data_IF_084196768033
#
_entry.id   IF_084196768033
#
_cell.length_a   1.000
_cell.length_b   1.000
_cell.length_c   1.000
_cell.angle_alpha   90.00
_cell.angle_beta   90.00
_cell.angle_gamma   90.00
#
_symmetry.space_group_name_H-M   'P 1'
#
loop_
_entity.id
_entity.type
_entity.pdbx_description
1 polymer ?
#
# COMPACT_ATOMS: atom_id res chain seq x y z
N UNK A 1 -23.74 1.13 6.22
CA UNK A 1 -23.12 1.72 6.15
C UNK A 1 -23.23 3.04 6.81
N UNK A 2 -24.74 3.95 6.70
CA UNK A 2 -25.00 4.80 6.96
C UNK A 2 -25.20 4.90 8.92
N UNK A 3 -25.69 3.69 9.51
CA UNK A 3 -25.97 3.42 10.56
C UNK A 3 -24.78 3.18 11.57
N UNK A 4 -24.05 2.79 11.22
CA UNK A 4 -22.49 2.68 11.86
C UNK A 4 -21.78 4.06 11.92
N UNK A 5 -22.02 4.70 11.24
CA UNK A 5 -21.38 6.62 11.52
C UNK A 5 -22.48 7.12 12.70
N UNK A 6 -23.51 6.95 13.08
CA UNK A 6 -24.46 7.23 14.27
C UNK A 6 -23.86 6.92 15.08
N UNK A 7 -23.12 5.52 15.50
CA UNK A 7 -23.29 5.31 16.53
C UNK A 7 -21.32 5.65 17.42
N UNK A 8 -20.89 6.16 16.42
CA UNK A 8 -19.39 6.38 16.78
C UNK A 8 -19.20 7.84 17.47
N UNK A 9 -18.93 7.58 19.14
CA UNK A 9 -18.55 9.01 19.80
C UNK A 9 -17.64 10.22 18.87
N UNK A 10 -18.37 11.68 19.14
CA UNK A 10 -17.36 12.26 18.84
C UNK A 10 -16.44 12.85 18.70
N UNK A 11 -16.15 12.35 20.47
CA UNK A 11 -14.50 12.25 20.76
C UNK A 11 -13.39 11.13 19.33
N UNK A 12 -13.88 10.20 18.96
CA UNK A 12 -13.55 9.05 18.22
C UNK A 12 -13.38 10.18 16.77
N UNK A 13 -13.90 11.02 16.58
CA UNK A 13 -13.99 11.67 15.33
C UNK A 13 -13.22 12.94 15.24
N UNK A 14 -11.62 12.46 14.48
CA UNK A 14 -10.59 13.64 14.43
C UNK A 14 -10.63 13.61 12.33
N UNK A 15 -10.64 15.25 12.33
CA UNK A 15 -10.87 16.25 12.05
C UNK A 15 -9.85 17.01 11.57
N UNK A 16 -9.17 17.40 10.28
CA UNK A 16 -8.48 18.17 10.21
C UNK A 16 -8.77 18.89 8.49
N UNK A 17 -8.12 19.93 8.41
CA UNK A 17 -8.45 20.91 6.70
C UNK A 17 -7.35 21.24 6.67
N UNK A 18 -7.63 21.11 4.83
CA UNK A 18 -6.36 21.73 4.16
C UNK A 18 -6.38 22.85 4.39
N UNK A 19 -5.68 24.00 4.29
CA UNK A 19 -5.50 25.36 4.73
C UNK A 19 -4.77 25.89 3.78
N UNK A 20 -4.41 27.37 3.81
CA UNK A 20 -4.08 27.91 2.93
C UNK A 20 -2.11 27.74 3.53
N UNK A 21 -1.92 27.29 4.23
CA UNK A 21 -0.79 26.89 5.40
C UNK A 21 -0.09 25.74 4.14
N UNK A 22 -0.93 24.70 3.53
CA UNK A 22 -1.02 23.62 2.81
C UNK A 22 -1.26 24.25 1.61
N UNK A 23 -1.18 25.35 0.93
CA UNK A 23 -1.67 25.03 -0.73
C UNK A 23 -1.11 26.80 -0.80
N UNK A 24 -0.20 27.06 -2.19
CA UNK A 24 -0.06 28.57 -2.81
C UNK A 24 -1.09 28.82 -3.43
N UNK A 25 -1.89 30.02 -3.49
CA UNK A 25 -2.42 30.45 -4.30
C UNK A 25 -1.70 31.14 -5.38
N UNK A 26 -1.81 30.67 -6.56
CA UNK A 26 -1.34 30.99 -7.74
C UNK A 26 -2.72 31.23 -9.03
N UNK A 27 -1.94 31.61 -10.22
CA UNK A 27 -2.58 32.08 -11.37
C UNK A 27 -1.61 30.94 -12.55
N UNK A 28 -2.74 30.06 -13.34
CA UNK A 28 -2.38 29.54 -13.99
C UNK A 28 -2.57 30.35 -15.36
N UNK A 29 -1.60 29.80 -16.35
CA UNK A 29 -1.04 30.48 -17.55
C UNK A 29 -2.46 31.04 -18.27
N UNK A 30 -3.18 31.17 -18.71
CA UNK A 30 -4.72 30.83 -18.83
C UNK A 30 -5.28 31.93 -18.10
N UNK A 31 -4.98 32.16 -16.72
CA UNK A 31 -5.20 33.18 -16.28
C UNK A 31 -6.29 33.42 -14.84
N UNK A 32 -6.55 31.50 -14.74
CA UNK A 32 -7.56 31.09 -13.39
C UNK A 32 -6.86 31.17 -12.37
N UNK A 33 -7.24 31.40 -11.41
CA UNK A 33 -6.94 31.15 -9.62
C UNK A 33 -7.09 29.49 -9.65
N UNK A 34 -5.63 29.26 -9.25
CA UNK A 34 -5.37 27.67 -9.16
C UNK A 34 -4.55 27.61 -7.23
N UNK A 35 -4.43 25.92 -6.83
CA UNK A 35 -4.12 25.77 -6.15
C UNK A 35 -3.10 24.83 -6.02
N UNK A 36 -1.98 25.06 -5.28
CA UNK A 36 -0.64 24.24 -5.80
C UNK A 36 -0.50 23.90 -4.57
N UNK A 37 -0.48 22.77 -3.95
CA UNK A 37 -0.32 21.88 -2.73
C UNK A 37 1.05 21.58 -2.91
N UNK A 38 1.24 22.27 -1.43
CA UNK A 38 2.72 21.84 -0.46
C UNK A 38 2.64 20.24 0.02
N UNK A 39 2.85 19.23 -1.12
CA UNK A 39 2.96 17.82 -0.60
C UNK A 39 3.45 17.59 1.23
N UNK A 40 4.44 17.88 1.31
CA UNK A 40 4.90 18.43 2.50
C UNK A 40 4.01 18.16 3.48
N UNK A 41 3.59 19.02 3.41
CA UNK A 41 2.83 20.13 4.51
C UNK A 41 1.31 19.00 4.61
N UNK A 42 0.79 18.55 3.06
CA UNK A 42 -0.14 17.69 3.36
C UNK A 42 0.06 16.83 4.10
N UNK A 43 1.28 16.16 3.89
CA UNK A 43 1.32 14.92 4.70
C UNK A 43 1.93 14.90 6.53
N UNK A 44 2.00 16.08 6.51
CA UNK A 44 1.76 16.87 8.10
C UNK A 44 0.24 16.13 8.68
N UNK A 45 -0.38 17.21 8.14
CA UNK A 45 -1.68 17.26 8.14
C UNK A 45 -2.12 15.89 8.28
N UNK A 46 -2.19 14.93 7.30
CA UNK A 46 -2.71 13.74 7.11
C UNK A 46 -1.91 12.66 8.69
N UNK A 47 -0.78 12.68 8.79
CA UNK A 47 0.07 12.19 9.85
C UNK A 47 -0.17 12.71 11.20
N UNK A 48 -1.20 14.01 11.82
CA UNK A 48 -1.55 14.37 12.67
C UNK A 48 -2.86 13.72 12.96
N UNK A 49 -3.79 13.30 12.01
CA UNK A 49 -5.03 13.24 11.90
C UNK A 49 -5.04 11.30 11.91
N UNK A 50 -3.97 10.61 11.65
CA UNK A 50 -4.13 9.63 11.45
C UNK A 50 -2.79 8.66 12.26
N UNK A 51 -1.43 9.15 12.64
CA UNK A 51 -0.76 9.16 13.94
C UNK A 51 -0.88 9.12 15.57
N UNK A 52 -1.83 10.13 15.55
CA UNK A 52 -1.58 10.52 16.88
C UNK A 52 -2.72 9.32 17.63
N UNK A 53 -1.85 8.70 17.99
CA UNK A 53 -1.24 7.74 19.50
C UNK A 53 -2.68 7.23 20.25
N UNK A 54 -3.41 7.16 19.71
CA UNK A 54 -4.86 6.37 20.25
C UNK A 54 -5.22 5.70 19.46
N UNK A 55 -4.91 4.61 18.85
CA UNK A 55 -5.55 3.29 17.93
C UNK A 55 -6.80 3.24 17.67
N UNK A 56 -6.96 4.31 16.44
CA UNK A 56 -7.83 4.02 15.28
C UNK A 56 -7.84 3.47 14.06
N UNK A 57 -6.63 3.48 13.96
CA UNK A 57 -6.32 2.44 12.98
C UNK A 57 -6.13 0.74 13.62
N UNK A 58 -7.00 0.12 12.96
CA UNK A 58 -7.29 -1.43 13.62
C UNK A 58 -5.95 -2.32 13.43
N UNK A 59 -4.49 -1.45 11.99
CA UNK A 59 -3.14 -1.69 12.41
C UNK A 59 -2.72 -1.50 13.06
N UNK A 60 -2.91 -0.64 14.17
CA UNK A 60 -2.35 -0.35 15.42
C UNK A 60 -1.98 -0.62 16.47
N UNK A 61 -3.33 -1.78 16.41
CA UNK A 61 -3.91 -2.31 17.73
C UNK A 61 -3.43 -4.16 17.76
N UNK A 62 -3.23 -4.83 16.61
CA UNK A 62 -2.40 -6.21 17.04
C UNK A 62 -1.12 -6.20 17.20
N UNK A 63 -0.58 -6.82 18.40
CA UNK A 63 0.79 -7.79 18.68
C UNK A 63 0.95 -8.64 17.59
N UNK A 64 0.14 -9.16 16.62
CA UNK A 64 -0.25 -10.14 15.86
C UNK A 64 -0.38 -9.60 14.62
N UNK A 65 0.42 -8.96 13.37
CA UNK A 65 0.03 -8.81 12.56
C UNK A 65 -0.09 -9.92 11.54
N UNK A 66 0.35 -10.87 11.39
CA UNK A 66 0.42 -12.65 10.69
C UNK A 66 -0.80 -12.66 11.37
N UNK A 67 -1.13 -12.57 12.00
CA UNK A 67 -2.88 -13.84 12.57
C UNK A 67 -3.86 -12.45 11.55
N UNK A 68 -3.59 -11.56 11.78
CA UNK A 68 -4.68 -10.65 10.80
C UNK A 68 -4.44 -10.46 9.26
N UNK A 69 -3.24 -10.75 8.71
CA UNK A 69 -2.83 -10.99 7.32
C UNK A 69 -3.51 -12.59 7.07
N UNK A 70 -3.46 -13.44 8.19
CA UNK A 70 -4.14 -15.10 7.97
C UNK A 70 -5.61 -15.14 7.58
N UNK A 71 -6.13 -13.61 8.57
CA UNK A 71 -7.51 -13.83 8.69
C UNK A 71 -8.05 -13.36 7.32
N UNK A 72 -7.35 -12.08 6.81
CA UNK A 72 -7.14 -11.33 5.42
C UNK A 72 -7.46 -12.05 4.29
N UNK A 73 -6.69 -13.58 4.34
CA UNK A 73 -6.61 -14.54 3.60
C UNK A 73 -6.22 -14.17 1.59
N UNK A 74 -5.31 -13.03 1.51
CA UNK A 74 -5.10 -12.15 0.50
C UNK A 74 -4.31 -12.92 -0.43
N UNK A 75 -5.08 -13.11 -1.66
CA UNK A 75 -4.60 -14.15 -3.22
C UNK A 75 -3.74 -12.66 -3.46
N UNK A 76 -2.22 -13.30 -3.77
CA UNK A 76 -1.21 -12.63 -4.35
C UNK A 76 -1.34 -13.36 -5.75
N UNK A 77 -0.93 -12.47 -7.01
CA UNK A 77 -0.12 -12.59 -7.89
C UNK A 77 1.23 -12.27 -7.76
N UNK A 78 2.43 -12.55 -8.34
CA UNK A 78 3.79 -12.14 -8.43
C UNK A 78 3.96 -12.39 -9.59
N UNK A 79 4.68 -10.78 -9.77
CA UNK A 79 5.15 -11.02 -11.63
C UNK A 79 6.34 -10.52 -11.84
N UNK A 80 7.27 -11.33 -12.32
CA UNK A 80 8.80 -10.94 -12.45
C UNK A 80 8.89 -9.44 -14.01
N UNK A 81 9.09 -8.51 -13.21
CA UNK A 81 9.49 -7.28 -14.17
C UNK A 81 11.07 -7.04 -14.04
N UNK A 82 11.88 -8.25 -13.57
CA UNK A 82 13.42 -8.27 -13.85
C UNK A 82 13.95 -9.29 -14.77
N UNK A 83 14.88 -8.64 -15.28
CA UNK A 83 16.25 -10.07 -16.16
C UNK A 83 16.30 -11.03 -15.67
N UNK A 84 16.19 -10.90 -14.10
CA UNK A 84 16.30 -12.56 -13.31
C UNK A 84 15.66 -13.77 -13.28
N UNK A 85 16.17 -14.31 -14.29
CA UNK A 85 15.06 -15.74 -14.67
C UNK A 85 14.39 -16.35 -13.48
N UNK A 86 13.18 -17.25 -13.17
CA UNK A 86 13.02 -17.45 -12.05
C UNK A 86 11.92 -16.72 -10.89
N UNK A 87 12.63 -15.91 -10.95
CA UNK A 87 12.76 -14.58 -9.23
C UNK A 87 11.09 -14.78 -9.04
N UNK A 88 9.93 -14.79 -9.71
CA UNK A 88 9.00 -14.89 -9.54
C UNK A 88 8.59 -16.14 -8.43
N UNK A 89 9.02 -17.29 -9.11
CA UNK A 89 8.58 -18.64 -8.45
C UNK A 89 9.44 -18.31 -7.17
N UNK A 90 10.78 -18.04 -7.19
CA UNK A 90 11.47 -18.11 -5.87
C UNK A 90 11.17 -16.85 -4.87
N UNK A 91 10.52 -16.16 -5.51
CA UNK A 91 9.48 -14.68 -4.86
C UNK A 91 8.13 -15.11 -3.91
N UNK A 92 7.10 -16.19 -4.75
CA UNK A 92 6.50 -16.77 -4.20
C UNK A 92 6.81 -17.95 -3.49
N UNK A 93 7.68 -18.80 -3.56
CA UNK A 93 7.76 -19.46 -2.42
C UNK A 93 8.51 -18.91 -0.97
N UNK A 94 9.27 -18.04 -1.53
CA UNK A 94 9.74 -17.05 0.39
C UNK A 94 8.05 -16.35 0.71
N UNK A 95 6.96 -15.90 0.36
CA UNK A 95 5.80 -15.36 0.18
C UNK A 95 4.90 -16.52 1.23
N UNK A 96 5.28 -17.70 0.70
CA UNK A 96 4.66 -18.90 1.01
C UNK A 96 4.63 -19.31 2.27
N UNK A 97 6.45 -19.47 2.33
CA UNK A 97 7.04 -19.80 3.46
C UNK A 97 6.49 -18.86 4.64
N UNK A 98 6.54 -17.21 4.66
CA UNK A 98 6.40 -16.12 5.33
C UNK A 98 4.49 -16.18 5.68
N UNK A 99 3.94 -17.59 5.19
CA UNK A 99 2.32 -17.63 5.26
C UNK A 99 1.43 -16.73 4.83
N UNK A 100 1.71 -16.45 3.61
CA UNK A 100 0.91 -15.62 2.46
C UNK A 100 0.63 -16.87 1.53
N UNK A 101 -0.75 -16.39 0.49
CA UNK A 101 -1.69 -16.80 -0.70
C UNK A 101 -1.08 -16.18 -1.87
N UNK A 102 0.00 -16.80 -2.11
CA UNK A 102 0.59 -16.74 -3.34
C UNK A 102 -0.82 -17.96 -4.41
N UNK A 103 -1.19 -17.29 -5.35
CA UNK A 103 -2.37 -17.98 -6.40
C UNK A 103 -1.42 -17.58 -7.85
N UNK A 104 -0.32 -16.64 -8.29
CA UNK A 104 -0.44 -17.06 -9.41
C UNK A 104 1.36 -16.38 -9.55
N UNK A 105 1.77 -16.85 -10.45
CA UNK A 105 3.47 -16.37 -10.41
C UNK A 105 3.49 -16.61 -12.58
N UNK A 106 3.82 -15.09 -12.24
CA UNK A 106 3.96 -14.79 -13.99
C UNK A 106 5.36 -14.06 -14.43
N UNK A 107 5.18 -13.57 -15.50
CA UNK A 107 6.21 -12.69 -15.86
C UNK A 107 5.45 -11.22 -15.67
N UNK A 108 6.03 -10.27 -16.06
CA UNK A 108 5.56 -8.80 -15.74
C UNK A 108 5.31 -8.57 -17.71
N UNK A 109 4.26 -7.77 -18.18
CA UNK A 109 4.36 -7.22 -19.50
C UNK A 109 5.71 -6.77 -20.04
N UNK A 110 7.06 -5.87 -18.94
CA UNK A 110 7.58 -5.12 -19.18
C UNK A 110 9.01 -5.00 -18.02
N UNK A 111 9.97 -4.61 -18.64
CA UNK A 111 10.91 -4.57 -17.58
C UNK A 111 10.89 -3.46 -16.89
N UNK A 112 10.84 -3.82 -15.17
CA UNK A 112 10.50 -2.45 -14.26
C UNK A 112 11.82 -2.08 -13.01
N UNK A 113 12.75 -1.54 -13.02
CA UNK A 113 13.89 -0.71 -11.95
C UNK A 113 13.34 -0.99 -10.29
N UNK A 114 11.81 -0.38 -10.05
CA UNK A 114 11.20 -0.51 -9.12
C UNK A 114 9.94 -1.57 -8.63
N UNK A 115 9.90 -2.56 -7.64
CA UNK A 115 9.26 -3.30 -7.32
C UNK A 115 7.59 -2.32 -6.84
N UNK A 116 6.83 -2.68 -7.29
CA UNK A 116 5.61 -2.09 -7.27
C UNK A 116 4.35 -3.08 -6.67
N UNK A 117 3.60 -2.78 -5.66
CA UNK A 117 2.35 -3.49 -5.06
C UNK A 117 0.97 -2.39 -5.62
N UNK A 118 0.35 -3.07 -6.47
CA UNK A 118 -1.24 -3.04 -6.89
C UNK A 118 -2.14 -3.58 -6.14
N UNK A 119 -3.32 -2.88 -5.16
CA UNK A 119 -4.24 -3.43 -4.33
C UNK A 119 -5.30 -3.02 -5.46
N UNK A 120 -6.03 -3.91 -5.75
CA UNK A 120 -6.84 -4.72 -6.37
C UNK A 120 -8.26 -4.49 -5.33
N UNK A 121 -8.01 -5.36 -4.22
CA UNK A 121 -9.07 -5.08 -2.68
C UNK A 121 -9.08 -4.89 -1.75
N UNK A 122 -9.31 -4.52 -0.48
CA UNK A 122 -9.00 -4.08 0.57
C UNK A 122 -7.96 -5.22 1.46
N UNK A 123 -7.21 -4.98 1.71
CA UNK A 123 -5.92 -5.77 1.98
C UNK A 123 -4.93 -5.37 3.07
N UNK A 124 -5.09 -4.42 3.78
CA UNK A 124 -4.57 -3.61 4.42
C UNK A 124 -3.39 -3.56 4.96
N UNK A 125 -3.48 -5.25 6.22
CA UNK A 125 -2.54 -5.86 7.18
C UNK A 125 -1.81 -6.80 5.94
N UNK A 126 -2.13 -7.25 4.91
CA UNK A 126 -1.41 -7.75 3.64
C UNK A 126 -0.23 -7.23 2.97
N UNK A 127 -0.91 -6.00 2.76
CA UNK A 127 0.10 -4.74 2.19
C UNK A 127 1.00 -4.32 2.90
N UNK A 128 0.85 -3.93 4.10
CA UNK A 128 1.73 -3.89 5.25
C UNK A 128 2.78 -4.89 5.20
N UNK A 129 2.49 -6.00 5.66
CA UNK A 129 3.47 -7.19 6.12
C UNK A 129 4.10 -7.75 5.10
N UNK A 130 3.83 -7.53 3.67
CA UNK A 130 4.73 -7.45 2.17
C UNK A 130 5.47 -6.34 1.94
N UNK A 131 5.55 -4.86 3.09
CA UNK A 131 6.26 -3.91 2.34
C UNK A 131 7.55 -4.22 3.77
N UNK A 132 7.12 -5.26 4.80
CA UNK A 132 7.96 -4.83 5.98
C UNK A 132 8.65 -6.37 5.77
N UNK A 133 8.26 -7.30 5.06
CA UNK A 133 9.34 -8.41 4.70
C UNK A 133 10.24 -8.32 3.50
N UNK A 134 9.89 -7.15 2.48
CA UNK A 134 10.53 -7.49 1.68
C UNK A 134 12.09 -6.49 1.75
N UNK A 135 11.61 -5.50 2.37
CA UNK A 135 12.10 -4.30 3.17
C UNK A 135 13.42 -3.58 1.81
N UNK A 136 12.03 -3.06 0.87
CA UNK A 136 13.03 -2.70 -0.23
C UNK A 136 12.40 -1.00 0.08
N UNK A 137 13.34 -0.24 -0.09
CA UNK A 137 13.23 0.90 0.46
C UNK A 137 12.03 1.77 -0.21
N UNK A 138 11.80 1.49 -1.96
CA UNK A 138 11.30 2.65 -2.46
C UNK A 138 9.84 1.72 -3.14
N UNK A 139 9.33 0.54 -2.32
CA UNK A 139 8.02 -0.06 -3.03
C UNK A 139 7.17 0.92 -2.94
N UNK A 140 6.59 1.32 -4.29
CA UNK A 140 5.63 1.88 -4.59
C UNK A 140 4.41 1.36 -4.47
N UNK A 141 3.15 1.70 -3.38
CA UNK A 141 2.02 1.04 -3.55
C UNK A 141 0.74 2.00 -4.58
N UNK A 142 0.39 1.38 -5.44
CA UNK A 142 -0.84 1.91 -5.81
C UNK A 142 -2.32 1.50 -5.70
N UNK A 143 -3.05 1.85 -5.46
CA UNK A 143 -4.56 1.43 -5.31
C UNK A 143 -5.65 1.64 -6.20
N UNK A 144 -6.01 0.40 -7.17
CA UNK A 144 -6.83 -0.09 -8.37
C UNK A 144 -7.85 -0.79 -8.25
N UNK A 145 -8.58 -0.19 -7.55
CA UNK A 145 -9.93 -1.48 -6.90
C UNK A 145 -10.55 -1.71 -8.33
N UNK A 146 -10.44 -3.36 -8.04
CA UNK A 146 -11.11 -3.92 -9.19
C UNK A 146 -11.43 -4.91 -8.21
N UNK A 147 -12.24 -5.16 -7.55
CA UNK A 147 -13.43 -5.95 -6.42
C UNK A 147 -13.51 -7.72 -7.21
N UNK A 148 -13.73 -7.14 -8.75
CA UNK A 148 -13.84 -8.82 -9.45
C UNK A 148 -12.55 -9.48 -9.95
N UNK A 149 -11.88 -8.65 -9.64
CA UNK A 149 -10.34 -9.39 -9.93
C UNK A 149 -9.97 -10.99 -9.09
N UNK A 150 -9.34 -11.83 -10.15
CA UNK A 150 -9.01 -13.55 -9.52
C UNK A 150 -8.27 -13.17 -8.38
N UNK A 151 -7.60 -12.23 -8.16
CA UNK A 151 -6.23 -11.81 -7.09
C UNK A 151 -6.65 -10.57 -6.33
N UNK A 152 -6.13 -10.41 -5.27
CA UNK A 152 -6.94 -9.44 -4.29
C UNK A 152 -5.65 -8.16 -4.21
N UNK A 153 -3.98 -8.70 -4.23
CA UNK A 153 -3.01 -7.77 -4.86
C UNK A 153 -2.20 -8.17 -6.02
N UNK A 154 -1.52 -7.66 -6.89
CA UNK A 154 -0.13 -8.14 -7.97
C UNK A 154 0.75 -7.21 -7.07
N UNK A 155 1.96 -7.99 -7.36
CA UNK A 155 3.27 -7.92 -6.83
C UNK A 155 4.09 -7.67 -7.96
N UNK A 156 4.65 -6.83 -8.37
CA UNK A 156 5.43 -6.47 -9.91
C UNK A 156 6.72 -6.33 -9.42
N UNK A 157 7.78 -7.41 -9.64
CA UNK A 157 8.87 -7.93 -9.12
C UNK A 157 10.38 -6.37 -9.63
N UNK A 158 10.48 -5.46 -9.05
CA UNK A 158 11.23 -4.72 -10.04
C UNK A 158 13.12 -5.50 -9.87
N UNK A 159 14.19 -4.57 -10.30
CA UNK A 159 15.34 -4.82 -10.26
C UNK A 159 15.70 -4.41 -9.11
N UNK A 160 15.38 -3.82 -8.04
CA UNK A 160 15.52 -3.44 -7.11
C UNK A 160 15.42 -4.59 -5.68
N UNK A 161 14.13 -5.26 -6.46
CA UNK A 161 14.10 -6.52 -5.58
C UNK A 161 15.19 -7.43 -6.06
N UNK A 162 15.63 -8.21 -7.47
CA UNK A 162 16.45 -8.88 -7.73
C UNK A 162 17.73 -8.29 -7.37
N UNK A 163 18.42 -7.64 -7.02
CA UNK A 163 19.39 -6.59 -6.48
C UNK A 163 19.42 -7.01 -5.13
N UNK A 164 18.84 -6.76 -4.39
CA UNK A 164 18.35 -6.46 -2.47
C UNK A 164 17.98 -7.70 -1.86
N UNK A 165 17.48 -8.94 -2.83
CA UNK A 165 17.04 -10.10 -2.47
C UNK A 165 17.73 -10.64 -0.87
N UNK A 166 16.58 -10.56 -0.35
CA UNK A 166 17.17 -11.28 1.31
C UNK A 166 16.42 -12.76 1.04
N UNK A 167 16.03 -13.59 0.33
CA UNK A 167 16.09 -14.27 0.19
C UNK A 167 16.55 -15.53 0.36
N UNK A 168 16.53 -16.32 1.27
CA UNK A 168 17.74 -18.09 1.58
C UNK A 168 18.61 -18.65 0.09
#
# INVERSE_FOLDING_TARGET
>A
LGLLAMELPAENIRKAVIGPSEVEFAKSPDGLDILIPYPDRIRLVRDQVFTSGDSISPIALTEDLKSQVATEAARISVQNGSYTTGLAALTAEFFRSQGLTVTEETNASDIYSVTTIYVLSGKPYTVRYLADIMQVENIRIYNRYEPTASVDLIVTLGTDWADANPMP
#
